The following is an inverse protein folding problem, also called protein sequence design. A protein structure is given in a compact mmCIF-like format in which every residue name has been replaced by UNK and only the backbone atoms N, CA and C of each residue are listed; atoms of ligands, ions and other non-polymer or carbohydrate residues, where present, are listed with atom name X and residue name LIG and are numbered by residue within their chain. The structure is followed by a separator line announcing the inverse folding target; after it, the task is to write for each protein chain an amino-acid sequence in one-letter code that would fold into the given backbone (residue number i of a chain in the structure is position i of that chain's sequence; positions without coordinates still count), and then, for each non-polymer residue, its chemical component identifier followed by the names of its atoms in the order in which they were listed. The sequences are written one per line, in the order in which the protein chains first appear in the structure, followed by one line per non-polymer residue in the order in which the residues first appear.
data_IF_222443438553
#
_entry.id   IF_222443438553
#
_cell.length_a   1.000
_cell.length_b   1.000
_cell.length_c   1.000
_cell.angle_alpha   90.00
_cell.angle_beta   90.00
_cell.angle_gamma   90.00
#
_symmetry.space_group_name_H-M   'P 1'
#
loop_
_entity.id
_entity.type
_entity.pdbx_description
1 polymer ?
#
# COMPACT_ATOMS: atom_id res chain seq x y z
N UNK A 1 21.15 -25.10 14.35
CA UNK A 1 19.47 -25.16 13.72
C UNK A 1 19.28 -23.73 13.13
N UNK A 2 18.82 -23.21 11.60
CA UNK A 2 18.93 -22.53 11.20
C UNK A 2 17.28 -22.50 11.36
N UNK A 3 16.79 -21.57 12.11
CA UNK A 3 15.60 -21.23 12.21
C UNK A 3 15.09 -20.23 10.59
N UNK A 4 14.41 -21.07 10.15
CA UNK A 4 14.43 -19.95 8.48
C UNK A 4 13.17 -19.07 9.09
N UNK A 5 13.61 -17.81 9.16
CA UNK A 5 13.02 -16.23 9.68
C UNK A 5 11.91 -16.37 8.20
N UNK A 6 10.65 -17.11 8.39
CA UNK A 6 9.82 -16.83 6.71
C UNK A 6 9.97 -15.32 6.89
N UNK A 7 10.49 -14.54 5.58
CA UNK A 7 10.53 -13.41 5.66
C UNK A 7 8.85 -12.34 4.97
N UNK A 8 8.16 -11.71 6.15
CA UNK A 8 6.66 -11.77 5.22
C UNK A 8 6.52 -11.40 4.08
N UNK A 9 7.85 -10.22 3.92
CA UNK A 9 7.83 -9.93 2.56
C UNK A 9 7.88 -10.07 1.33
N UNK A 10 8.62 -11.75 1.81
CA UNK A 10 8.68 -12.89 0.46
C UNK A 10 6.93 -13.08 0.15
N UNK A 11 6.28 -13.57 1.66
CA UNK A 11 5.00 -14.07 1.58
C UNK A 11 3.59 -13.02 1.16
N UNK A 12 4.63 -12.00 1.21
CA UNK A 12 3.34 -10.63 0.82
C UNK A 12 3.84 -10.67 -0.50
N UNK A 13 4.77 -10.72 -1.18
CA UNK A 13 5.04 -10.82 -2.91
C UNK A 13 5.14 -11.97 -3.27
N UNK A 14 4.99 -13.64 -2.53
CA UNK A 14 4.29 -14.06 -3.18
C UNK A 14 3.12 -14.27 -3.51
N UNK A 15 2.22 -13.78 -2.16
CA UNK A 15 0.34 -13.44 -2.50
C UNK A 15 0.32 -12.72 -3.87
N UNK A 16 1.04 -11.27 -3.13
CA UNK A 16 0.42 -10.42 -4.73
C UNK A 16 0.72 -11.00 -6.14
N UNK A 17 2.01 -11.51 -5.96
CA UNK A 17 1.61 -12.38 -7.66
C UNK A 17 0.98 -13.75 -7.80
N UNK A 18 0.38 -14.04 -6.70
CA UNK A 18 -0.96 -15.09 -6.96
C UNK A 18 -2.03 -14.30 -7.09
N UNK A 19 -2.38 -13.32 -6.91
CA UNK A 19 -3.47 -13.02 -7.46
C UNK A 19 -4.03 -12.96 -8.24
N UNK A 20 -5.64 -13.60 -8.38
CA UNK A 20 -5.93 -13.41 -9.31
C UNK A 20 -7.22 -12.41 -9.36
N UNK A 21 -7.92 -11.92 -8.34
CA UNK A 21 -9.00 -11.43 -8.22
C UNK A 21 -8.98 -9.77 -7.61
N UNK A 22 -8.37 -9.56 -6.55
CA UNK A 22 -8.59 -8.17 -5.80
C UNK A 22 -7.34 -8.35 -5.30
N UNK A 23 -6.35 -7.20 -4.83
CA UNK A 23 -5.41 -6.50 -3.86
C UNK A 23 -5.79 -5.36 -3.29
N UNK A 24 -6.43 -5.72 -2.07
CA UNK A 24 -6.63 -4.69 -1.10
C UNK A 24 -5.48 -4.15 0.24
N UNK A 25 -4.87 -3.52 -0.33
CA UNK A 25 -3.50 -2.49 1.22
C UNK A 25 -4.32 -1.34 1.72
N UNK A 26 -4.19 -1.07 2.32
CA UNK A 26 -4.51 -0.56 3.23
C UNK A 26 -3.07 0.10 4.59
N UNK A 27 -2.88 1.15 4.28
CA UNK A 27 -1.69 1.97 5.20
C UNK A 27 -1.72 3.15 5.55
N UNK A 28 -0.76 3.54 6.63
CA UNK A 28 -0.80 5.21 6.87
C UNK A 28 0.47 6.01 5.90
N UNK A 29 1.22 4.90 6.02
CA UNK A 29 2.45 5.17 4.99
C UNK A 29 2.69 4.53 3.91
N UNK A 30 2.85 5.07 2.93
CA UNK A 30 3.17 3.87 1.32
C UNK A 30 4.27 4.70 1.09
N UNK A 31 5.81 4.04 1.03
CA UNK A 31 7.02 4.19 0.27
C UNK A 31 7.26 2.83 0.45
N UNK A 32 7.00 2.00 -0.89
CA UNK A 32 7.37 0.83 -1.03
C UNK A 32 9.01 0.37 -1.63
N UNK A 33 9.50 -0.70 -1.45
CA UNK A 33 10.58 -0.95 -2.15
C UNK A 33 10.04 -1.24 -3.85
N UNK A 34 11.17 -1.60 -4.53
CA UNK A 34 10.78 -1.75 -6.08
C UNK A 34 10.45 -2.88 -5.60
N UNK A 35 10.73 -3.91 -5.15
CA UNK A 35 9.99 -5.23 -5.38
C UNK A 35 8.57 -5.04 -4.95
N UNK A 36 8.13 -4.42 -4.19
CA UNK A 36 6.57 -4.66 -4.08
C UNK A 36 5.56 -3.50 -4.89
N UNK A 37 6.84 -2.73 -5.40
CA UNK A 37 5.78 -1.39 -6.34
C UNK A 37 5.90 -2.20 -7.75
N UNK A 38 6.87 -2.52 -7.92
CA UNK A 38 7.07 -3.80 -9.20
C UNK A 38 5.81 -4.93 -9.42
N UNK A 39 5.49 -5.42 -7.97
CA UNK A 39 4.64 -6.85 -8.00
C UNK A 39 3.07 -6.29 -7.99
N UNK A 40 2.93 -5.05 -7.12
CA UNK A 40 1.38 -4.34 -7.53
C UNK A 40 1.28 -4.45 -8.81
N UNK A 41 2.44 -3.45 -9.82
CA UNK A 41 2.21 -2.90 -10.95
C UNK A 41 1.94 -4.22 -11.82
N UNK A 42 2.66 -5.11 -11.48
CA UNK A 42 2.10 -6.66 -12.04
C UNK A 42 1.07 -7.31 -12.21
N UNK A 43 0.53 -6.94 -11.27
CA UNK A 43 -0.75 -7.29 -10.57
C UNK A 43 -2.06 -6.66 -11.26
N UNK A 44 -1.69 -5.28 -11.22
CA UNK A 44 -2.58 -4.50 -11.67
C UNK A 44 -2.69 -4.76 -13.21
N UNK A 45 -1.52 -4.98 -14.13
CA UNK A 45 -1.25 -5.25 -15.52
C UNK A 45 -1.86 -6.45 -16.42
N UNK A 46 -1.82 -7.45 -15.31
CA UNK A 46 -2.75 -8.73 -15.46
C UNK A 46 -4.43 -8.84 -14.82
N UNK A 47 -4.66 -7.46 -14.78
CA UNK A 47 -6.51 -7.02 -14.71
C UNK A 47 -6.75 -7.13 -13.17
N UNK A 48 -5.87 -7.47 -12.00
CA UNK A 48 -5.98 -7.96 -10.64
C UNK A 48 -6.78 -6.71 -10.23
N UNK A 49 -7.73 -6.52 -9.59
CA UNK A 49 -8.38 -4.93 -9.08
C UNK A 49 -7.12 -5.41 -7.79
N UNK A 50 -6.59 -3.82 -8.25
CA UNK A 50 -5.59 -3.35 -7.14
C UNK A 50 -5.80 -1.90 -6.24
N UNK A 51 -5.96 -1.96 -5.15
CA UNK A 51 -6.66 -0.79 -4.46
C UNK A 51 -5.43 -0.20 -3.49
N UNK A 52 -5.26 0.99 -3.49
CA UNK A 52 -4.49 1.38 -2.28
C UNK A 52 -5.24 2.73 -1.63
N UNK A 53 -5.27 2.53 -0.02
CA UNK A 53 -6.06 3.39 0.87
C UNK A 53 -5.17 3.54 1.83
N UNK A 54 -4.95 4.95 1.83
CA UNK A 54 -4.11 5.80 2.50
C UNK A 54 -4.86 7.17 2.91
N UNK A 55 -4.47 7.90 4.33
CA UNK A 55 -5.07 8.86 4.66
C UNK A 55 -5.02 9.96 3.89
N UNK A 56 -5.80 10.87 3.92
CA UNK A 56 -5.80 12.15 3.31
C UNK A 56 -5.13 13.13 3.72
N UNK A 57 -5.01 13.10 5.37
CA UNK A 57 -4.04 13.75 5.97
C UNK A 57 -2.93 13.30 6.97
N UNK A 58 -2.03 13.50 6.30
CA UNK A 58 -0.32 12.55 6.73
C UNK A 58 -0.13 13.68 7.58
N UNK A 59 0.50 13.54 8.77
CA UNK A 59 1.28 14.34 10.40
C UNK A 59 2.60 14.68 9.51
N UNK A 60 3.15 14.12 8.67
CA UNK A 60 4.68 14.45 8.35
C UNK A 60 4.09 14.78 7.00
N UNK A 61 4.39 15.83 7.02
CA UNK A 61 5.06 16.92 5.25
C UNK A 61 6.13 15.82 4.36
N UNK A 62 7.29 15.54 5.36
CA UNK A 62 8.34 14.48 3.87
C UNK A 62 7.54 13.19 3.90
N UNK A 63 7.28 12.29 4.88
CA UNK A 63 6.49 11.29 4.68
C UNK A 63 5.55 11.24 3.62
N UNK A 64 4.18 12.33 3.36
CA UNK A 64 3.45 13.11 2.55
C UNK A 64 4.43 12.92 1.04
N UNK A 65 5.08 13.68 0.64
CA UNK A 65 5.50 13.47 -0.42
C UNK A 65 6.40 12.42 -0.58
N UNK A 66 6.78 11.69 0.04
CA UNK A 66 7.40 10.15 -0.43
C UNK A 66 6.50 9.64 -0.66
N UNK A 67 5.69 9.66 -0.15
CA UNK A 67 4.48 8.63 -0.64
C UNK A 67 3.69 8.84 -2.10
N UNK A 68 3.24 9.85 -1.73
CA UNK A 68 2.43 10.67 -3.06
C UNK A 68 3.45 10.55 -4.28
N UNK A 69 4.97 10.45 -4.34
CA UNK A 69 6.06 9.86 -5.24
C UNK A 69 5.54 8.72 -6.16
N UNK A 70 4.41 7.88 -5.79
CA UNK A 70 4.33 6.42 -5.73
C UNK A 70 3.55 7.10 -7.12
N UNK A 71 2.66 7.91 -6.93
CA UNK A 71 0.92 7.63 -6.93
C UNK A 71 0.87 7.69 -8.39
N UNK A 72 1.65 8.47 -9.44
CA UNK A 72 1.18 8.44 -10.80
C UNK A 72 1.43 7.64 -11.71
N UNK A 73 3.08 7.00 -11.22
CA UNK A 73 2.86 5.40 -11.67
C UNK A 73 2.50 4.34 -11.36
N UNK A 74 1.33 4.08 -9.91
CA UNK A 74 0.34 3.45 -10.03
C UNK A 74 -0.92 3.74 -10.45
N UNK A 75 -1.17 5.10 -10.64
CA UNK A 75 -2.34 5.52 -11.52
C UNK A 75 -2.24 4.64 -12.74
N UNK A 76 -1.42 5.11 -13.21
CA UNK A 76 -1.03 5.08 -14.94
C UNK A 76 -1.04 3.19 -15.24
N UNK A 77 -0.47 2.92 -14.34
CA UNK A 77 -1.04 0.96 -14.77
C UNK A 77 -2.19 0.23 -14.22
N UNK A 78 -3.50 1.39 -13.94
CA UNK A 78 -4.99 1.04 -13.15
C UNK A 78 -5.03 0.82 -11.55
N UNK A 79 -3.80 1.31 -10.93
CA UNK A 79 -4.36 1.37 -9.23
C UNK A 79 -5.12 1.84 -8.97
N UNK A 80 -6.03 1.86 -8.14
CA UNK A 80 -7.20 2.75 -7.63
C UNK A 80 -6.44 3.24 -6.07
N UNK A 81 -6.25 4.03 -6.11
CA UNK A 81 -5.87 5.07 -4.79
C UNK A 81 -7.07 5.93 -4.13
N UNK A 82 -7.21 5.13 -2.85
CA UNK A 82 -8.27 5.73 -2.16
C UNK A 82 -7.72 6.52 -1.10
N UNK A 83 -8.39 7.81 -0.47
CA UNK A 83 -8.08 8.72 0.38
C UNK A 83 -8.35 8.99 1.18
N UNK A 84 -8.36 8.01 2.60
CA UNK A 84 -9.49 8.27 3.43
C UNK A 84 -9.85 9.64 4.05
N UNK A 85 -11.16 9.99 4.35
CA UNK A 85 -11.11 11.50 5.16
C UNK A 85 -11.60 11.32 6.20
N UNK A 86 -12.39 10.66 6.87
CA UNK A 86 -12.89 10.64 8.45
C UNK A 86 -11.75 10.35 9.68
N UNK A 87 -10.82 11.04 9.77
CA UNK A 87 -10.08 11.12 10.89
C UNK A 87 -8.87 10.46 10.19
N UNK A 88 -8.08 10.04 11.47
CA UNK A 88 -7.04 9.27 11.77
C UNK A 88 -6.81 7.53 10.65
N UNK A 89 -6.38 7.59 9.53
CA UNK A 89 -6.41 6.14 9.51
C UNK A 89 -4.36 5.33 9.43
N UNK A 90 -4.93 4.35 10.06
CA UNK A 90 -3.84 3.70 11.09
C UNK A 90 -3.57 2.59 10.86
N UNK A 91 -4.79 1.79 10.33
CA UNK A 91 -4.85 0.25 10.11
C UNK A 91 -3.48 0.06 8.90
N UNK A 92 -2.61 -0.96 8.87
CA UNK A 92 -1.91 -1.65 8.16
C UNK A 92 -2.21 -3.29 8.08
N UNK A 93 -3.13 -3.06 6.89
CA UNK A 93 -3.66 -4.46 5.85
C UNK A 93 -3.53 -4.72 4.59
N UNK A 94 -3.08 -5.64 4.23
CA UNK A 94 -3.08 -6.49 3.05
C UNK A 94 -4.12 -7.94 2.61
N UNK A 95 -5.41 -7.97 2.03
CA UNK A 95 -6.14 -8.81 2.40
C UNK A 95 -5.96 -9.25 0.51
N UNK A 96 -5.57 -10.41 -0.04
CA UNK A 96 -5.62 -10.79 -1.34
C UNK A 96 -6.78 -11.67 -2.04
N UNK A 97 -7.47 -11.39 -2.54
CA UNK A 97 -8.47 -12.39 -3.06
C UNK A 97 -9.73 -12.79 -1.89
N UNK A 98 -9.82 -12.35 -0.79
CA UNK A 98 -10.66 -12.67 0.20
C UNK A 98 -9.97 -14.06 0.93
N UNK A 99 -8.68 -14.61 0.57
CA UNK A 99 -8.02 -15.75 1.36
C UNK A 99 -6.85 -15.54 1.57
N UNK A 100 -6.18 -14.41 1.48
CA UNK A 100 -4.62 -14.38 2.56
C UNK A 100 -4.96 -12.93 2.81
N UNK A 101 -4.47 -12.79 4.15
CA UNK A 101 -4.58 -11.38 4.99
C UNK A 101 -3.65 -11.39 5.82
N UNK A 102 -2.06 -10.50 5.56
CA UNK A 102 -1.31 -9.88 7.06
C UNK A 102 -2.27 -8.68 7.13
N UNK A 103 -1.83 -8.53 8.27
CA UNK A 103 -2.58 -7.50 9.25
C UNK A 103 -1.41 -7.72 10.70
N UNK A 104 -1.14 -6.32 10.70
CA UNK A 104 -0.66 -5.84 12.14
C UNK A 104 -0.10 -4.29 12.24
N UNK A 105 1.46 -4.49 12.27
CA UNK A 105 1.84 -2.55 12.40
C UNK A 105 2.82 -2.71 11.65
N UNK A 106 3.36 -3.27 10.64
CA UNK A 106 4.26 -2.98 9.82
C UNK A 106 3.87 -2.20 8.54
N UNK A 107 4.18 -1.10 8.43
CA UNK A 107 3.66 -0.12 7.47
C UNK A 107 4.37 -0.72 5.99
N UNK A 108 3.85 -0.29 4.87
CA UNK A 108 4.19 -0.56 3.40
C UNK A 108 5.64 0.43 3.12
N UNK A 109 6.25 0.29 4.06
CA UNK A 109 7.63 1.23 3.68
C UNK A 109 8.82 0.22 4.02
N UNK A 110 9.92 0.59 3.24
CA UNK A 110 11.23 0.03 3.30
C UNK A 110 11.41 -0.31 5.02
N UNK A 111 11.45 0.69 5.69
CA UNK A 111 12.07 0.92 6.96
C UNK A 111 11.33 -0.24 8.25
N UNK A 112 10.31 -0.08 7.57
CA UNK A 112 8.88 -1.16 8.53
C UNK A 112 9.58 -2.78 8.58
N UNK A 113 9.87 -3.13 7.33
CA UNK A 113 10.24 -4.51 6.63
C UNK A 113 11.59 -4.34 7.26
N UNK A 114 12.84 -3.74 7.10
CA UNK A 114 13.99 -4.21 7.44
C UNK A 114 14.69 -4.28 8.64
N UNK A 115 14.06 -2.90 9.59
CA UNK A 115 14.73 -2.39 10.76
C UNK A 115 13.79 -1.98 11.75
N UNK A 116 12.64 -2.44 11.78
CA UNK A 116 11.88 -2.33 12.90
C UNK A 116 11.09 -3.56 13.49
N UNK A 117 11.06 -3.36 15.03
CA UNK A 117 10.70 -4.61 15.44
C UNK A 117 9.08 -4.57 15.72
N UNK A 118 8.40 -5.56 14.51
CA UNK A 118 7.15 -5.31 14.19
C UNK A 118 6.28 -6.06 14.27
N UNK A 119 4.99 -6.36 14.75
CA UNK A 119 4.41 -7.83 14.76
C UNK A 119 2.80 -7.73 13.16
N UNK A 120 3.38 -9.00 13.32
CA UNK A 120 2.22 -9.28 11.64
C UNK A 120 1.63 -10.84 11.87
N UNK A 121 0.37 -10.56 11.87
CA UNK A 121 -0.99 -11.34 11.54
C UNK A 121 -0.60 -12.16 10.29
N UNK A 122 -0.79 -13.00 10.16
CA UNK A 122 -0.80 -13.88 8.61
C UNK A 122 -1.63 -14.59 8.91
N UNK A 123 -3.25 -14.73 8.09
CA UNK A 123 -3.87 -15.27 8.20
C UNK A 123 -4.23 -15.89 6.40
N UNK A 124 -4.06 -17.30 6.34
CA UNK A 124 -4.45 -18.10 5.52
C UNK A 124 -6.50 -18.25 5.64
N UNK A 125 -7.20 -17.85 6.28
CA UNK A 125 -8.26 -17.88 6.16
C UNK A 125 -9.60 -17.21 5.49
N UNK A 126 -10.73 -17.65 5.33
CA UNK A 126 -11.36 -17.14 4.24
C UNK A 126 -12.53 -15.92 5.25
N UNK A 127 -12.91 -16.36 6.40
CA UNK A 127 -14.00 -15.66 7.12
C UNK A 127 -12.99 -14.77 7.74
N UNK A 128 -12.03 -14.73 8.46
CA UNK A 128 -10.73 -13.24 8.69
C UNK A 128 -10.92 -12.50 7.60
N UNK A 129 -10.40 -13.18 6.25
CA UNK A 129 -10.14 -12.57 5.32
C UNK A 129 -11.38 -11.72 4.86
N UNK A 130 -12.89 -11.96 4.71
CA UNK A 130 -13.76 -11.60 4.74
C UNK A 130 -14.09 -10.60 5.37
N UNK A 131 -13.86 -10.87 6.86
CA UNK A 131 -14.23 -9.76 8.04
C UNK A 131 -13.24 -8.38 7.56
N UNK A 132 -12.42 -8.61 7.17
CA UNK A 132 -11.09 -7.25 7.07
C UNK A 132 -10.97 -6.85 6.02
N UNK A 133 -12.22 -7.85 4.79
CA UNK A 133 -12.30 -6.85 3.32
C UNK A 133 -13.58 -6.32 3.67
N UNK A 134 -14.47 -6.42 4.60
CA UNK A 134 -15.47 -5.63 4.76
C UNK A 134 -15.20 -4.55 5.53
N UNK A 135 -14.10 -4.22 6.48
CA UNK A 135 -13.55 -3.48 7.48
C UNK A 135 -12.96 -2.10 5.87
N UNK A 136 -12.51 -2.85 4.82
CA UNK A 136 -11.51 -2.01 4.01
C UNK A 136 -12.94 -1.52 2.91
N UNK A 137 -13.39 -2.27 2.83
CA UNK A 137 -15.08 -1.37 2.20
C UNK A 137 -15.66 -0.70 2.53
N UNK A 138 -15.54 -0.34 3.99
CA UNK A 138 -16.12 0.76 4.59
C UNK A 138 -15.22 1.80 4.87
N UNK A 139 -13.78 1.60 4.81
CA UNK A 139 -13.15 3.02 4.59
C UNK A 139 -13.08 3.36 3.09
N UNK A 140 -13.23 2.22 1.95
CA UNK A 140 -13.68 2.62 1.00
C UNK A 140 -14.96 3.70 0.15
N UNK A 141 -15.95 3.53 1.35
CA UNK A 141 -17.14 4.13 1.38
C UNK A 141 -16.85 5.89 1.81
N UNK A 142 -15.95 5.88 2.74
CA UNK A 142 -15.18 7.09 3.34
C UNK A 142 -14.25 7.82 2.65
N UNK A 143 -14.07 7.39 1.28
CA UNK A 143 -12.71 7.56 0.55
C UNK A 143 -13.05 8.87 -0.56
N UNK A 144 -12.20 9.37 -0.97
CA UNK A 144 -11.93 10.03 -2.70
C UNK A 144 -11.10 9.09 -2.59
N UNK A 145 -11.67 8.72 -4.22
CA UNK A 145 -10.98 8.14 -5.29
C UNK A 145 -9.98 9.04 -6.36
N UNK A 146 -8.58 9.07 -6.48
CA UNK A 146 -7.90 9.81 -6.91
C UNK A 146 -7.76 9.56 -8.65
N UNK A 147 -7.96 10.63 -9.08
CA UNK A 147 -7.77 10.91 -10.87
C UNK A 147 -6.47 10.89 -11.30
N UNK A 148 -6.29 10.41 -12.09
CA UNK A 148 -5.02 10.22 -12.91
C UNK A 148 -4.63 11.68 -13.59
N UNK A 149 -5.97 12.21 -14.27
CA UNK A 149 -5.93 13.50 -14.74
C UNK A 149 -5.85 14.53 -13.84
N UNK A 150 -6.92 14.69 -12.55
CA UNK A 150 -6.50 15.37 -11.66
C UNK A 150 -5.15 15.43 -10.93
N UNK A 151 -4.39 14.55 -11.01
CA UNK A 151 -3.39 14.30 -10.29
C UNK A 151 -2.11 14.76 -11.15
N UNK A 152 -2.06 14.82 -12.56
CA UNK A 152 -1.19 15.60 -13.22
C UNK A 152 -1.15 16.75 -13.40
N UNK A 153 -2.63 17.23 -13.21
CA UNK A 153 -2.84 18.80 -13.23
C UNK A 153 -1.78 19.38 -12.16
N UNK A 154 -1.53 18.66 -11.23
CA UNK A 154 -0.86 19.77 -10.05
C UNK A 154 0.81 20.34 -10.66
N UNK A 155 1.00 21.73 -9.90
CA UNK A 155 2.25 22.61 -10.09
C UNK A 155 3.31 21.63 -10.30
N UNK A 156 4.13 22.08 -11.24
CA UNK A 156 4.84 21.05 -11.85
C UNK A 156 6.15 21.56 -10.17
N UNK A 157 6.26 22.42 -9.31
CA UNK A 157 6.91 22.57 -8.68
C UNK A 157 6.78 21.52 -7.35
N UNK A 158 5.43 21.37 -6.79
CA UNK A 158 4.73 19.67 -6.52
C UNK A 158 5.55 18.93 -7.06
N UNK A 159 5.51 18.44 -7.67
CA UNK A 159 6.33 17.14 -8.65
C UNK A 159 7.95 16.96 -8.97
N UNK A 160 8.41 18.04 -8.46
CA UNK A 160 10.11 18.64 -8.30
C UNK A 160 10.13 18.23 -6.61
N UNK A 161 9.65 18.74 -6.11
CA UNK A 161 9.58 18.13 -4.70
C UNK A 161 9.52 17.12 -3.69
N UNK A 162 8.11 16.24 -4.77
CA UNK A 162 8.32 14.70 -5.01
C UNK A 162 9.34 13.98 -4.80
N UNK A 163 9.99 14.17 -6.23
CA UNK A 163 10.80 13.02 -7.17
C UNK A 163 12.15 14.04 -6.30
N UNK A 164 12.37 14.59 -5.93
CA UNK A 164 13.84 15.14 -4.48
C UNK A 164 13.25 14.48 -3.30
N UNK A 165 12.59 14.42 -3.08
CA UNK A 165 11.88 13.66 -1.26
C UNK A 165 12.04 12.14 -1.61
N UNK A 166 11.32 11.68 -2.80
CA UNK A 166 11.65 10.20 -3.39
C UNK A 166 13.29 9.73 -3.52
N UNK A 167 14.42 10.38 -3.93
CA UNK A 167 15.63 10.23 -3.85
C UNK A 167 16.12 9.71 -2.72
N UNK A 168 15.56 10.46 -1.43
CA UNK A 168 16.00 10.08 0.15
C UNK A 168 15.16 9.62 0.79
N UNK A 169 14.24 8.67 -0.06
CA UNK A 169 13.26 7.28 0.50
C UNK A 169 14.04 6.61 1.31
N UNK A 170 15.35 6.17 0.49
CA UNK A 170 15.78 5.09 1.63
C UNK A 170 16.57 5.63 3.33
N UNK A 171 15.93 6.69 3.28
CA UNK A 171 16.77 7.30 4.73
C UNK A 171 15.66 7.64 5.41
N UNK A 172 14.38 7.48 4.75
CA UNK A 172 13.05 7.98 5.22
C UNK A 172 12.19 6.65 5.49
#
# INVERSE_FOLDING_TARGET
PQTSRVRIDALLLAAIYAARREIVLTTPYFVPGEALLTALRSAALRGVRVVLIVPEKIDSRLVRYASEAYHEDLLEVGVTIMQFRDGLLHTKSVVVDEEFTVFGTVNLDLRSFELNFELSLIAFDTDFSAAMRDLQRDYETRSNVLSLDAWRARPRSRRLLENAVQMMSPLL
#
